data_IF_349467380532
#
_entry.id   IF_349467380532
#
_cell.length_a   1.000
_cell.length_b   1.000
_cell.length_c   1.000
_cell.angle_alpha   90.00
_cell.angle_beta   90.00
_cell.angle_gamma   90.00
#
_symmetry.space_group_name_H-M   'P 1'
#
loop_
_entity.id
_entity.type
_entity.pdbx_description
1 polymer ?
#
# COMPACT_ATOMS: atom_id res chain seq x y z
N UNK A 1 -18.69 -5.26 -6.49
CA UNK A 1 -19.06 -5.20 -7.70
C UNK A 1 -18.75 -6.74 -8.21
N UNK A 2 -18.07 -6.56 -8.89
CA UNK A 2 -17.08 -7.57 -9.78
C UNK A 2 -16.32 -8.40 -9.37
N UNK A 3 -15.46 -8.31 -8.09
CA UNK A 3 -15.10 -8.97 -7.53
C UNK A 3 -16.29 -10.11 -6.53
N UNK A 4 -16.79 -9.35 -5.49
CA UNK A 4 -17.42 -10.18 -5.14
C UNK A 4 -18.80 -11.17 -5.97
N UNK A 5 -19.08 -10.16 -7.37
CA UNK A 5 -19.84 -11.28 -8.13
C UNK A 5 -19.23 -12.84 -8.47
N UNK A 6 -18.00 -12.75 -8.73
CA UNK A 6 -16.88 -13.30 -8.99
C UNK A 6 -16.13 -14.50 -7.81
N UNK A 7 -16.76 -14.71 -7.13
CA UNK A 7 -16.52 -15.18 -5.92
C UNK A 7 -15.07 -15.07 -5.25
N UNK A 8 -14.60 -13.79 -5.54
CA UNK A 8 -12.98 -13.67 -5.24
C UNK A 8 -12.96 -13.27 -4.04
N UNK A 9 -12.16 -13.97 -2.95
CA UNK A 9 -12.03 -14.20 -1.47
C UNK A 9 -10.88 -12.61 -0.83
N UNK A 10 -10.37 -11.80 -1.98
CA UNK A 10 -10.02 -10.99 -1.65
C UNK A 10 -9.14 -10.13 -2.58
N UNK A 11 -8.03 -8.83 -2.18
CA UNK A 11 -7.95 -7.89 -3.46
C UNK A 11 -6.31 -7.42 -2.55
N UNK A 12 -5.44 -7.21 -3.51
CA UNK A 12 -4.53 -6.70 -2.88
C UNK A 12 -4.24 -5.24 -3.67
N UNK A 13 -4.07 -4.11 -3.02
CA UNK A 13 -4.03 -2.89 -3.37
C UNK A 13 -2.87 -2.21 -2.96
N UNK A 14 -1.78 -1.79 -3.50
CA UNK A 14 -1.66 -1.58 -5.57
C UNK A 14 -0.18 -2.40 -5.59
N UNK A 15 -0.51 -2.32 -6.75
CA UNK A 15 1.12 -2.95 -7.68
C UNK A 15 1.64 -1.67 -8.06
N UNK A 16 2.63 -1.58 -8.47
CA UNK A 16 3.65 -0.21 -8.97
C UNK A 16 2.63 0.62 -9.74
N UNK A 17 3.05 1.95 -10.20
CA UNK A 17 2.68 3.08 -10.99
C UNK A 17 3.66 3.13 -11.99
N UNK A 18 2.62 3.91 -13.49
CA UNK A 18 3.64 4.41 -14.50
C UNK A 18 3.73 5.45 -14.24
N UNK A 19 3.04 6.29 -13.78
CA UNK A 19 3.07 7.96 -13.34
C UNK A 19 4.59 7.81 -12.87
N UNK A 20 5.19 9.09 -13.58
CA UNK A 20 6.57 9.41 -12.92
C UNK A 20 6.50 10.80 -12.22
N UNK A 21 5.59 11.36 -12.05
CA UNK A 21 5.16 12.95 -11.76
C UNK A 21 5.74 13.17 -10.23
N UNK A 22 5.64 12.06 -9.43
CA UNK A 22 6.32 12.25 -7.79
C UNK A 22 7.70 12.26 -8.09
N UNK A 23 8.70 11.97 -9.21
CA UNK A 23 9.87 11.71 -9.24
C UNK A 23 10.80 12.85 -10.39
N UNK A 24 9.52 13.39 -10.78
CA UNK A 24 10.09 14.51 -11.92
C UNK A 24 11.53 15.10 -11.73
N UNK A 25 12.71 15.06 -12.22
CA UNK A 25 13.91 15.61 -12.31
C UNK A 25 14.62 15.01 -11.17
N UNK A 26 14.28 13.76 -11.20
CA UNK A 26 15.61 12.92 -9.97
C UNK A 26 16.41 12.33 -11.31
N UNK A 27 17.28 11.63 -10.95
CA UNK A 27 18.56 10.67 -11.90
C UNK A 27 17.79 9.59 -12.91
N UNK A 28 16.79 9.21 -12.64
CA UNK A 28 16.61 8.08 -12.95
C UNK A 28 14.63 8.25 -13.00
N UNK A 29 14.60 8.99 -13.20
CA UNK A 29 13.03 9.55 -13.43
C UNK A 29 12.28 9.15 -14.70
N UNK A 30 13.49 9.16 -16.00
CA UNK A 30 12.58 8.62 -17.60
C UNK A 30 12.98 7.15 -17.34
N UNK A 31 12.95 6.32 -16.27
CA UNK A 31 13.46 4.87 -17.01
C UNK A 31 12.06 4.90 -16.96
N UNK A 32 11.96 3.24 -17.60
CA UNK A 32 11.07 2.44 -17.99
C UNK A 32 10.27 1.51 -16.88
N UNK A 33 9.07 0.98 -17.00
CA UNK A 33 8.59 0.29 -15.69
C UNK A 33 7.99 0.69 -14.56
N UNK A 34 7.91 0.05 -13.68
CA UNK A 34 7.10 0.20 -12.61
C UNK A 34 7.70 1.00 -11.61
N UNK A 35 7.17 2.10 -10.56
CA UNK A 35 7.58 3.01 -10.08
C UNK A 35 6.89 2.45 -8.50
N UNK A 36 7.85 2.41 -7.69
CA UNK A 36 7.35 2.11 -5.76
C UNK A 36 7.48 2.64 -4.59
N UNK A 37 7.39 2.64 -4.04
CA UNK A 37 8.07 2.90 -2.76
C UNK A 37 7.44 4.21 -2.24
N UNK A 38 8.04 4.91 -1.12
CA UNK A 38 7.39 6.42 -1.05
C UNK A 38 6.47 7.11 -1.66
N UNK A 39 6.72 7.71 -2.88
CA UNK A 39 6.10 8.25 -3.98
C UNK A 39 4.81 7.70 -4.50
N UNK A 40 4.45 6.38 -3.82
CA UNK A 40 3.63 5.64 -4.46
C UNK A 40 2.11 5.59 -3.18
N UNK A 41 2.89 6.15 -1.64
CA UNK A 41 1.93 6.30 -0.61
C UNK A 41 0.48 6.52 -0.64
N UNK A 42 0.44 7.63 -1.18
CA UNK A 42 -0.83 8.02 -1.20
C UNK A 42 -2.07 7.78 -2.19
N UNK A 43 -1.31 7.57 -3.34
CA UNK A 43 -1.75 7.30 -4.60
C UNK A 43 -2.77 5.66 -3.91
N UNK A 44 -2.14 4.96 -3.72
CA UNK A 44 -2.53 4.05 -3.04
C UNK A 44 -3.50 3.49 -2.42
N UNK A 45 -3.16 4.56 -1.16
CA UNK A 45 -4.18 4.97 -0.09
C UNK A 45 -5.66 5.54 -0.47
N UNK A 46 -5.50 6.25 -1.98
CA UNK A 46 -6.75 6.57 -2.92
C UNK A 46 -7.50 4.85 -3.28
N UNK A 47 -6.53 4.75 -3.37
CA UNK A 47 -7.66 3.24 -3.98
C UNK A 47 -8.13 2.45 -3.41
N UNK A 48 -7.27 2.32 -1.59
CA UNK A 48 -7.84 1.17 -0.96
C UNK A 48 -9.22 2.25 -0.51
N UNK A 49 -9.34 3.42 -0.04
CA UNK A 49 -10.33 3.91 -0.17
C UNK A 49 -11.61 3.57 -0.92
N UNK A 50 -11.26 4.14 -1.89
CA UNK A 50 -11.69 3.78 -2.88
C UNK A 50 -12.58 1.91 -2.97
N UNK A 51 -11.38 1.18 -2.79
CA UNK A 51 -12.12 -0.27 -2.82
C UNK A 51 -13.23 -0.58 -1.45
N UNK A 52 -12.64 0.24 -0.22
CA UNK A 52 -13.30 -0.34 0.98
C UNK A 52 -14.69 0.54 0.77
N UNK A 53 -14.84 1.26 0.59
CA UNK A 53 -16.13 1.79 -0.07
C UNK A 53 -17.05 1.55 -0.82
N UNK A 54 -16.75 0.31 -1.63
CA UNK A 54 -17.40 -0.24 -3.10
C UNK A 54 -17.38 -1.65 -2.37
N UNK A 55 -16.83 -2.43 -1.79
CA UNK A 55 -16.61 -3.42 -1.48
C UNK A 55 -17.13 -3.57 0.37
N UNK A 56 -17.65 -3.04 0.83
CA UNK A 56 -17.82 -2.75 2.43
C UNK A 56 -16.93 -3.47 3.26
N UNK A 57 -17.08 -3.56 4.21
CA UNK A 57 -16.04 -3.41 5.53
C UNK A 57 -15.90 -4.91 5.88
N UNK A 58 -17.01 -5.81 5.07
CA UNK A 58 -15.77 -7.23 5.28
C UNK A 58 -15.29 -7.89 4.30
N UNK A 59 -14.97 -7.32 3.20
CA UNK A 59 -14.41 -7.41 2.01
C UNK A 59 -13.04 -7.33 2.27
N UNK A 60 -12.27 -8.47 2.02
CA UNK A 60 -10.39 -8.38 2.79
C UNK A 60 -9.46 -7.63 1.45
N UNK A 61 -8.91 -7.26 2.30
CA UNK A 61 -8.43 -5.97 1.23
C UNK A 61 -6.75 -6.18 1.85
N UNK A 62 -5.40 -6.16 1.23
CA UNK A 62 -4.50 -6.52 1.53
C UNK A 62 -3.80 -4.88 0.77
N UNK A 63 -3.53 -4.18 2.31
CA UNK A 63 -2.87 -2.76 1.17
C UNK A 63 -1.10 -2.39 1.45
N UNK A 64 -0.77 -2.07 -0.18
CA UNK A 64 0.43 -2.16 -0.35
C UNK A 64 0.70 -0.33 -1.21
N UNK A 65 1.79 -0.75 -1.39
CA UNK A 65 2.54 0.82 -1.99
C UNK A 65 3.16 1.53 -0.93
N UNK A 66 4.27 1.97 -1.12
CA UNK A 66 4.75 3.31 -0.59
C UNK A 66 5.26 3.28 0.93
N UNK A 67 4.86 2.18 1.83
CA UNK A 67 5.66 1.80 3.52
C UNK A 67 6.76 1.57 3.55
N UNK A 68 6.90 2.89 3.95
CA UNK A 68 8.65 2.73 4.69
C UNK A 68 8.57 2.95 6.28
N UNK A 69 7.44 3.10 7.05
CA UNK A 69 7.66 2.65 8.28
C UNK A 69 6.14 2.07 9.01
N UNK A 70 6.30 2.28 9.96
CA UNK A 70 5.23 1.77 10.97
C UNK A 70 3.81 2.82 10.88
N UNK A 71 3.65 4.22 10.26
CA UNK A 71 3.17 4.96 10.30
C UNK A 71 1.82 4.95 8.69
N UNK A 72 3.19 4.99 7.70
CA UNK A 72 2.75 4.36 6.92
C UNK A 72 1.71 2.73 6.54
N UNK A 73 2.01 1.90 7.17
CA UNK A 73 1.32 0.97 7.26
C UNK A 73 0.16 1.10 8.66
N UNK A 74 0.23 1.88 9.37
CA UNK A 74 -1.54 2.33 9.61
C UNK A 74 -2.19 3.03 8.83
N UNK A 75 -1.54 4.13 8.35
CA UNK A 75 -2.15 4.82 7.03
C UNK A 75 -3.02 3.94 6.55
N UNK A 76 -2.43 2.63 5.51
CA UNK A 76 -2.82 1.67 5.13
C UNK A 76 -4.15 1.24 5.81
N UNK A 77 -4.21 0.55 7.07
CA UNK A 77 -5.39 0.07 7.67
C UNK A 77 -6.45 1.38 8.00
N UNK A 78 -5.99 2.67 8.42
CA UNK A 78 -6.99 3.86 8.48
C UNK A 78 -7.64 3.99 7.14
N UNK A 79 -6.87 3.69 6.03
CA UNK A 79 -7.51 3.92 4.49
C UNK A 79 -8.71 2.61 4.13
N UNK A 80 -8.44 1.46 4.92
CA UNK A 80 -9.55 0.62 5.21
C UNK A 80 -8.56 -0.57 4.34
N UNK A 81 -7.27 -0.78 4.57
CA UNK A 81 -6.55 -2.27 4.30
C UNK A 81 -7.03 -2.84 5.51
N UNK A 82 -7.11 -4.38 5.50
CA UNK A 82 -7.08 -5.40 6.90
C UNK A 82 -5.91 -5.38 7.25
N UNK A 83 -4.82 -6.20 5.96
CA UNK A 83 -3.72 -6.04 6.29
C UNK A 83 -2.57 -5.60 5.22
N UNK A 84 -1.17 -5.39 5.45
CA UNK A 84 -0.16 -4.91 4.42
C UNK A 84 0.35 -5.57 4.45
N UNK A 85 1.36 -5.18 2.85
CA UNK A 85 2.76 -5.84 2.52
C UNK A 85 3.46 -4.65 1.84
N UNK A 86 4.80 -5.05 2.58
CA UNK A 86 6.29 -4.05 2.38
C UNK A 86 7.14 -4.85 1.39
N UNK A 87 7.53 -3.86 0.44
CA UNK A 87 8.59 -4.35 -0.55
C UNK A 87 9.67 -3.30 -0.15
N UNK A 88 9.66 -1.77 -0.91
CA UNK A 88 10.23 -0.90 -0.95
C UNK A 88 11.22 -0.28 0.39
N UNK A 89 10.10 -0.03 1.22
CA UNK A 89 10.71 -0.07 2.66
C UNK A 89 11.32 -1.11 3.44
N UNK A 90 11.57 -2.51 3.17
CA UNK A 90 12.42 -3.57 3.95
C UNK A 90 13.71 -3.33 2.99
N UNK A 91 13.89 -2.83 1.76
CA UNK A 91 15.21 -2.48 1.04
C UNK A 91 16.03 -1.41 2.06
N UNK A 92 15.01 -0.17 1.94
CA UNK A 92 16.26 0.93 2.92
C UNK A 92 16.07 0.95 4.35
N UNK A 93 15.20 0.45 5.00
CA UNK A 93 14.85 0.40 6.10
C UNK A 93 15.47 -1.23 6.92
N UNK A 94 15.45 -2.37 5.99
CA UNK A 94 16.46 -3.27 6.58
C UNK A 94 15.18 -4.23 7.20
N UNK A 95 15.40 -5.30 7.75
CA UNK A 95 14.75 -6.00 8.59
C UNK A 95 13.95 -6.16 9.64
N UNK A 96 14.34 -5.14 10.20
CA UNK A 96 14.03 -4.56 11.98
C UNK A 96 12.71 -3.60 11.50
N UNK A 97 12.39 -3.19 10.78
CA UNK A 97 11.00 -2.14 9.84
C UNK A 97 10.04 -3.54 9.87
N UNK A 98 10.32 -4.79 10.04
CA UNK A 98 9.01 -5.89 10.15
C UNK A 98 8.37 -6.02 11.22
N UNK A 99 9.24 -6.11 12.24
CA UNK A 99 8.91 -6.38 13.65
C UNK A 99 8.39 -4.85 14.84
N UNK A 100 8.93 -3.75 13.74
CA UNK A 100 8.67 -2.25 14.35
C UNK A 100 7.04 -2.25 13.72
N UNK A 101 6.84 -2.33 12.42
CA UNK A 101 5.82 -2.18 12.01
C UNK A 101 4.61 -2.85 12.41
N UNK A 102 4.87 -4.36 12.55
CA UNK A 102 4.15 -5.20 13.71
C UNK A 102 3.46 -4.62 14.76
N UNK A 103 4.19 -4.21 15.64
CA UNK A 103 4.11 -3.77 17.20
C UNK A 103 3.65 -2.64 17.15
N UNK A 104 3.52 -1.70 15.85
CA UNK A 104 2.84 -1.03 15.58
C UNK A 104 1.51 -1.14 15.44
N UNK A 105 1.28 -1.55 14.27
CA UNK A 105 -0.34 -1.96 14.05
C UNK A 105 -1.30 -2.82 15.08
N UNK A 106 -0.05 -3.52 16.07
CA UNK A 106 -0.77 -4.56 17.39
C UNK A 106 -1.45 -3.39 18.43
N UNK A 107 -1.28 -2.27 18.22
CA UNK A 107 -0.89 -0.74 19.59
C UNK A 107 -2.14 -0.33 18.63
N UNK A 108 -2.63 -0.05 17.15
CA UNK A 108 -3.58 0.31 16.76
C UNK A 108 -4.92 -0.30 17.32
N UNK A 109 -5.59 0.42 18.22
CA UNK A 109 -6.52 0.43 19.30
C UNK A 109 -7.63 0.04 17.51
#
# INVERSE_FOLDING_TARGET
>A
ATLQRHGMDGVVATNTTISRAAVQGMRHAEETGGLSGAPVLEASNQVIRQLRAALGSRFPIIGVGGIMGPEDAISKIRAGADVVQIYTGLIYEGPAMVARTARALKNLA
#
